data_IF_825347557247
#
_entry.id   IF_825347557247
#
_cell.length_a   1.000
_cell.length_b   1.000
_cell.length_c   1.000
_cell.angle_alpha   90.00
_cell.angle_beta   90.00
_cell.angle_gamma   90.00
#
_symmetry.space_group_name_H-M   'P 1'
#
loop_
_entity.id
_entity.type
_entity.pdbx_description
1 polymer ?
#
# COMPACT_ATOMS: atom_id res chain seq x y z
N UNK A 1 -4.13 -10.25 20.37
CA UNK A 1 -2.71 -9.69 20.63
C UNK A 1 -2.95 -8.12 21.19
N UNK A 2 -2.23 -7.69 21.45
CA UNK A 2 -2.03 -6.37 22.47
C UNK A 2 -1.69 -5.85 21.61
N UNK A 3 -2.53 -4.04 21.85
CA UNK A 3 -2.55 -3.31 21.41
C UNK A 3 -1.19 -2.59 21.54
N UNK A 4 -0.64 -2.10 20.50
CA UNK A 4 0.96 -1.78 19.96
C UNK A 4 0.30 0.08 20.09
N UNK A 5 1.85 0.15 20.67
CA UNK A 5 1.84 1.58 20.66
C UNK A 5 2.90 2.17 19.93
N UNK A 6 3.33 2.98 18.90
CA UNK A 6 4.63 4.07 18.44
C UNK A 6 5.16 5.17 19.38
N UNK A 7 6.35 5.40 19.57
CA UNK A 7 6.94 6.73 20.09
C UNK A 7 6.35 8.17 18.87
N UNK A 8 5.78 8.91 19.39
CA UNK A 8 5.83 9.95 18.39
C UNK A 8 6.37 10.35 16.83
N UNK A 9 7.92 10.21 17.56
CA UNK A 9 8.91 10.48 16.61
C UNK A 9 9.42 9.45 15.97
N UNK A 10 8.66 8.42 15.59
CA UNK A 10 9.09 7.12 14.84
C UNK A 10 8.14 6.48 13.84
N UNK A 11 6.68 7.47 14.05
CA UNK A 11 5.10 7.29 13.29
C UNK A 11 5.65 7.44 12.17
N UNK A 12 6.08 9.16 11.59
CA UNK A 12 6.21 9.23 10.22
C UNK A 12 7.40 8.70 9.37
N UNK A 13 8.86 8.53 10.26
CA UNK A 13 9.72 7.76 9.25
C UNK A 13 9.34 6.14 9.07
N UNK A 14 8.38 5.78 10.09
CA UNK A 14 7.93 4.24 9.82
C UNK A 14 6.99 4.33 8.51
N UNK A 15 5.67 5.26 8.81
CA UNK A 15 5.21 5.30 8.03
C UNK A 15 5.25 5.70 6.24
N UNK A 16 6.36 6.69 6.12
CA UNK A 16 6.85 6.38 5.21
C UNK A 16 7.90 5.75 4.63
N UNK A 17 8.47 4.96 5.50
CA UNK A 17 9.11 3.38 5.18
C UNK A 17 8.07 2.44 4.52
N UNK A 18 6.67 2.09 5.13
CA UNK A 18 5.65 1.10 4.38
C UNK A 18 5.10 1.37 3.54
N UNK A 19 5.28 2.86 3.11
CA UNK A 19 4.64 3.82 2.01
C UNK A 19 5.84 3.34 0.67
N UNK A 20 7.03 3.19 1.29
CA UNK A 20 8.26 2.82 0.09
C UNK A 20 8.19 1.73 0.03
N UNK A 21 8.57 0.93 0.63
CA UNK A 21 8.12 -0.42 0.75
C UNK A 21 6.87 -0.86 -0.08
N UNK A 22 5.56 -0.01 -0.04
CA UNK A 22 4.31 -0.83 -1.11
C UNK A 22 4.54 -0.84 -2.37
N UNK A 23 5.43 1.00 -2.96
CA UNK A 23 5.68 0.83 -4.41
C UNK A 23 6.35 -0.04 -4.84
N UNK A 24 7.51 -0.30 -4.11
CA UNK A 24 8.62 -1.55 -4.69
C UNK A 24 7.54 -2.79 -4.84
N UNK A 25 6.46 -3.23 -3.91
CA UNK A 25 5.74 -4.63 -3.61
C UNK A 25 4.75 -3.84 -5.17
N UNK A 26 4.07 -3.09 -5.56
CA UNK A 26 3.63 -2.91 -6.45
C UNK A 26 3.78 -2.99 -7.25
N UNK A 27 5.28 -2.25 -7.48
CA UNK A 27 5.83 -2.52 -8.68
C UNK A 27 5.87 -3.88 -9.23
N UNK A 28 6.41 -4.78 -8.73
CA UNK A 28 6.67 -5.64 -8.63
C UNK A 28 5.37 -6.84 -9.16
N UNK A 29 4.42 -6.72 -8.55
CA UNK A 29 2.87 -7.00 -9.09
C UNK A 29 2.51 -6.53 -10.32
N UNK A 30 2.96 -5.51 -10.45
CA UNK A 30 2.80 -4.80 -12.26
C UNK A 30 3.49 -5.37 -12.96
N UNK A 31 4.69 -5.36 -12.25
CA UNK A 31 5.49 -6.90 -13.48
C UNK A 31 5.10 -7.97 -13.63
N UNK A 32 4.88 -8.74 -12.41
CA UNK A 32 3.87 -9.77 -13.00
C UNK A 32 2.81 -9.88 -13.22
N UNK A 33 1.77 -9.40 -13.51
CA UNK A 33 0.73 -9.33 -14.09
C UNK A 33 0.96 -9.34 -15.88
N UNK A 34 1.32 -7.97 -16.01
CA UNK A 34 2.05 -7.82 -17.46
C UNK A 34 3.05 -8.98 -18.18
N UNK A 35 4.32 -9.58 -16.99
CA UNK A 35 4.20 -10.67 -17.77
C UNK A 35 3.38 -12.03 -18.35
N UNK A 36 2.92 -11.92 -17.56
CA UNK A 36 1.55 -13.79 -17.30
C UNK A 36 0.43 -13.02 -18.01
N UNK A 37 -0.05 -11.56 -18.50
CA UNK A 37 -0.63 -11.25 -19.74
C UNK A 37 -0.35 -10.99 -20.67
N UNK A 38 0.64 -10.39 -20.97
CA UNK A 38 1.02 -9.64 -22.56
C UNK A 38 2.12 -10.44 -22.75
N UNK A 39 3.19 -11.17 -21.98
CA UNK A 39 4.20 -11.25 -22.56
C UNK A 39 4.47 -13.15 -21.94
N UNK A 40 3.17 -13.94 -22.68
CA UNK A 40 3.52 -15.28 -21.85
C UNK A 40 4.56 -16.27 -22.22
N UNK A 41 4.91 -16.03 -23.37
CA UNK A 41 6.44 -16.83 -24.18
C UNK A 41 7.73 -16.18 -22.96
N UNK A 42 7.18 -15.11 -22.45
CA UNK A 42 8.54 -14.65 -21.18
C UNK A 42 8.48 -15.34 -19.86
N UNK A 43 7.13 -16.10 -19.46
CA UNK A 43 7.05 -16.51 -18.30
C UNK A 43 7.97 -17.56 -17.98
N UNK A 44 8.33 -17.44 -16.76
CA UNK A 44 9.52 -18.14 -16.50
C UNK A 44 11.17 -17.93 -17.15
N UNK A 45 11.47 -17.14 -17.83
CA UNK A 45 12.71 -16.80 -18.51
C UNK A 45 12.88 -15.77 -17.63
N UNK A 46 12.16 -15.11 -17.17
CA UNK A 46 13.00 -13.76 -16.15
C UNK A 46 12.23 -13.58 -14.68
N UNK A 47 13.14 -13.31 -14.14
CA UNK A 47 12.50 -13.63 -12.50
C UNK A 47 11.86 -12.01 -12.23
N UNK A 48 10.90 -12.35 -11.69
CA UNK A 48 9.65 -11.37 -11.15
C UNK A 48 9.84 -10.99 -9.93
N UNK A 49 10.98 -11.38 -9.31
CA UNK A 49 11.70 -11.23 -7.62
C UNK A 49 12.56 -10.01 -7.92
N UNK A 50 12.79 -9.37 -8.95
CA UNK A 50 14.26 -8.84 -9.02
C UNK A 50 13.51 -7.23 -10.26
N UNK A 51 13.26 -5.92 -9.57
CA UNK A 51 12.90 -5.50 -10.71
C UNK A 51 14.16 -4.67 -10.75
N UNK A 52 14.79 -5.33 -11.58
CA UNK A 52 16.45 -5.00 -12.69
C UNK A 52 15.77 -3.99 -13.58
N UNK A 53 16.73 -3.28 -14.24
CA UNK A 53 16.56 -2.23 -15.31
C UNK A 53 15.93 -2.70 -15.78
N UNK A 54 16.01 -3.56 -16.77
CA UNK A 54 15.17 -4.65 -17.83
C UNK A 54 13.62 -4.37 -17.78
N UNK A 55 13.49 -5.09 -16.50
CA UNK A 55 12.23 -4.97 -16.02
C UNK A 55 11.28 -3.63 -15.94
N UNK A 56 12.11 -2.61 -15.57
CA UNK A 56 11.58 -1.42 -15.01
C UNK A 56 11.27 -0.84 -16.57
N UNK A 57 12.36 -0.82 -17.90
CA UNK A 57 12.01 -0.29 -18.78
C UNK A 57 10.89 -0.89 -19.73
N UNK A 58 10.50 -2.42 -19.08
CA UNK A 58 9.70 -3.26 -20.22
C UNK A 58 8.14 -2.67 -19.57
N UNK A 59 8.27 -2.11 -17.75
CA UNK A 59 6.60 -1.49 -17.43
C UNK A 59 6.81 0.07 -17.96
N UNK A 60 7.55 0.25 -18.21
CA UNK A 60 7.81 1.82 -19.10
C UNK A 60 6.76 1.63 -20.38
N UNK A 61 7.31 0.84 -20.80
CA UNK A 61 7.04 0.30 -22.29
C UNK A 61 5.47 -0.29 -22.72
N UNK A 62 4.69 -0.53 -21.11
CA UNK A 62 3.25 -1.57 -21.44
C UNK A 62 2.50 -0.29 -21.35
N UNK A 63 2.26 0.51 -22.14
CA UNK A 63 1.29 1.84 -21.85
C UNK A 63 -0.43 1.58 -22.85
N UNK A 64 -0.23 0.37 -22.51
CA UNK A 64 -1.88 0.22 -23.36
C UNK A 64 -3.23 -0.45 -22.10
N UNK A 65 -2.61 -1.46 -21.45
CA UNK A 65 -3.57 -2.04 -20.97
C UNK A 65 -4.02 -1.60 -19.95
N UNK A 66 -5.64 -1.52 -19.34
CA UNK A 66 -6.11 -1.26 -18.72
C UNK A 66 -5.28 -1.42 -16.89
N UNK A 67 -4.95 -2.94 -16.58
CA UNK A 67 -4.64 -2.80 -15.77
C UNK A 67 -3.06 -2.04 -14.89
N UNK A 68 -2.29 -2.08 -16.55
CA UNK A 68 -1.03 -1.01 -16.46
C UNK A 68 -0.88 -0.27 -15.84
N UNK A 69 -1.83 0.63 -16.93
CA UNK A 69 -2.48 1.86 -16.51
C UNK A 69 -2.87 2.01 -14.70
N UNK A 70 -3.80 1.13 -14.66
CA UNK A 70 -4.49 1.39 -13.11
C UNK A 70 -3.49 1.05 -12.38
N UNK A 71 -2.33 0.13 -11.71
CA UNK A 71 -1.17 -0.16 -11.32
C UNK A 71 -0.53 0.90 -11.50
N UNK A 72 0.28 1.63 -12.21
CA UNK A 72 0.85 2.60 -12.36
C UNK A 72 -0.05 3.98 -11.86
N UNK A 73 -1.06 4.17 -12.15
CA UNK A 73 -1.84 5.13 -11.09
C UNK A 73 -1.66 5.32 -9.64
N UNK A 74 -1.71 4.36 -9.60
CA UNK A 74 -1.55 3.54 -7.72
C UNK A 74 -0.41 3.77 -7.49
N UNK A 75 0.51 3.49 -7.72
CA UNK A 75 1.99 3.56 -7.62
C UNK A 75 2.61 4.88 -7.82
N UNK A 76 1.90 6.11 -8.29
CA UNK A 76 2.44 7.03 -8.57
C UNK A 76 1.62 7.85 -7.47
N UNK A 77 0.62 7.84 -7.36
CA UNK A 77 -0.66 7.97 -6.00
C UNK A 77 0.12 7.64 -4.56
N UNK A 78 0.78 6.74 -4.62
CA UNK A 78 1.29 6.12 -3.22
C UNK A 78 2.45 7.29 -3.36
N UNK A 79 3.40 7.38 -3.95
CA UNK A 79 4.67 8.65 -4.45
C UNK A 79 3.87 9.75 -4.03
N UNK A 80 2.69 10.01 -4.08
CA UNK A 80 2.70 11.41 -3.79
C UNK A 80 2.00 11.70 -2.77
N UNK A 81 1.72 10.42 -2.20
CA UNK A 81 1.17 10.72 -0.54
C UNK A 81 2.28 10.32 0.22
N UNK A 82 3.82 9.94 -0.07
CA UNK A 82 5.22 9.82 0.36
C UNK A 82 5.47 11.28 0.61
N UNK A 83 5.24 11.65 -0.77
CA UNK A 83 5.82 13.49 -0.82
C UNK A 83 5.07 14.33 -0.07
N UNK A 84 3.63 14.09 0.06
CA UNK A 84 2.78 14.94 0.46
C UNK A 84 3.02 15.23 1.87
N UNK A 85 3.10 13.61 2.37
CA UNK A 85 3.05 13.26 3.80
C UNK A 85 4.75 13.90 4.38
N UNK A 86 5.71 13.57 3.85
CA UNK A 86 7.33 14.12 4.06
C UNK A 86 7.39 15.48 4.38
N UNK A 87 6.82 15.97 3.18
CA UNK A 87 6.43 17.96 3.26
C UNK A 87 5.89 18.04 4.63
N UNK A 88 4.38 17.65 4.50
CA UNK A 88 3.57 18.62 5.49
C UNK A 88 4.08 18.25 7.34
N UNK A 89 5.00 17.14 7.51
CA UNK A 89 5.61 16.53 8.57
C UNK A 89 7.05 16.82 8.87
N UNK A 90 7.43 17.98 8.04
CA UNK A 90 8.98 17.77 7.76
C UNK A 90 9.92 16.87 7.92
N UNK A 91 9.91 15.67 6.94
CA UNK A 91 10.78 15.13 7.02
C UNK A 91 11.24 14.61 5.59
N UNK A 92 12.68 13.99 5.78
CA UNK A 92 13.25 13.67 4.56
C UNK A 92 13.14 12.81 4.19
N UNK A 93 12.07 12.17 3.72
CA UNK A 93 11.85 10.54 3.62
C UNK A 93 12.92 9.71 2.77
N UNK A 94 14.13 10.30 2.02
CA UNK A 94 15.41 9.68 1.67
C UNK A 94 16.55 9.84 2.45
N UNK A 95 16.60 10.49 3.38
CA UNK A 95 17.37 9.96 4.93
C UNK A 95 16.52 9.10 5.67
N UNK A 96 15.63 9.60 5.75
CA UNK A 96 14.43 8.20 6.90
C UNK A 96 14.44 7.11 6.41
N UNK A 97 14.59 6.75 4.95
CA UNK A 97 14.60 5.41 4.29
C UNK A 97 16.19 4.77 4.39
N UNK A 98 17.14 5.72 4.73
CA UNK A 98 18.14 5.01 4.77
C UNK A 98 18.56 4.32 6.51
N UNK A 99 17.45 4.78 7.63
CA UNK A 99 18.05 4.55 8.55
C UNK A 99 17.24 2.36 9.12
N UNK A 100 18.20 1.72 9.60
CA UNK A 100 17.38 0.77 10.05
C UNK A 100 15.92 0.72 10.90
N UNK A 101 16.03 1.42 12.17
CA UNK A 101 14.69 1.33 13.09
C UNK A 101 13.38 1.61 12.12
N UNK A 102 13.22 2.41 11.16
CA UNK A 102 12.14 2.71 10.05
C UNK A 102 11.69 1.27 10.05
N UNK A 103 12.75 1.24 8.53
CA UNK A 103 12.61 -0.22 8.00
C UNK A 103 12.25 -1.54 8.78
N UNK A 104 13.04 -1.98 10.05
CA UNK A 104 12.75 -2.81 10.76
C UNK A 104 10.80 -2.84 11.49
N UNK A 105 11.05 -1.73 11.62
CA UNK A 105 9.60 -1.61 12.43
C UNK A 105 8.46 -1.92 11.36
N UNK A 106 8.70 -0.77 9.93
CA UNK A 106 7.58 -1.14 8.65
C UNK A 106 7.66 -2.70 8.52
N UNK A 107 8.85 -3.16 8.46
CA UNK A 107 8.76 -4.92 7.65
C UNK A 107 7.92 -5.47 8.95
N UNK A 108 8.26 -5.31 10.34
CA UNK A 108 7.22 -5.87 11.66
C UNK A 108 5.75 -5.78 11.40
N UNK A 109 5.37 -4.21 10.92
CA UNK A 109 4.05 -3.90 10.93
C UNK A 109 3.17 -4.35 9.50
N UNK A 110 4.26 -4.66 8.42
CA UNK A 110 3.81 -5.20 7.39
C UNK A 110 3.67 -6.55 7.84
N UNK A 111 4.26 -7.50 8.24
CA UNK A 111 4.25 -8.67 8.76
C UNK A 111 2.84 -8.98 9.82
N UNK A 112 2.65 -8.20 10.65
CA UNK A 112 1.52 -8.62 11.51
C UNK A 112 0.24 -7.93 10.36
N UNK A 113 0.40 -7.05 9.46
CA UNK A 113 -1.04 -7.70 8.61
C UNK A 113 -0.96 -8.04 7.70
N UNK A 114 -0.17 -8.75 7.26
CA UNK A 114 -0.42 -9.84 6.26
C UNK A 114 0.43 -9.27 5.00
N UNK A 115 0.89 -8.39 4.90
CA UNK A 115 1.85 -7.69 3.82
C UNK A 115 2.94 -7.91 3.25
N UNK A 116 3.55 -8.34 4.67
CA UNK A 116 5.17 -8.77 4.24
C UNK A 116 5.56 -10.13 3.74
N UNK A 117 6.05 -10.22 2.15
CA UNK A 117 7.09 -11.08 2.10
C UNK A 117 7.91 -12.03 2.98
N UNK A 118 7.52 -13.20 3.68
CA UNK A 118 8.23 -14.13 3.74
C UNK A 118 8.08 -15.56 3.00
N UNK A 119 9.21 -15.85 2.17
CA UNK A 119 8.61 -17.30 1.56
C UNK A 119 8.01 -18.17 1.77
N UNK A 120 7.63 -18.64 1.00
CA UNK A 120 6.48 -20.09 0.78
C UNK A 120 5.09 -19.93 0.84
N UNK A 121 4.88 -19.49 2.07
CA UNK A 121 3.06 -19.35 1.81
C UNK A 121 2.35 -18.28 0.89
N UNK A 122 2.98 -17.13 0.56
CA UNK A 122 2.48 -16.28 -0.25
C UNK A 122 1.95 -16.70 -1.56
N UNK A 123 3.14 -17.52 -2.21
CA UNK A 123 2.89 -18.23 -3.62
C UNK A 123 1.87 -19.27 -4.20
N UNK A 124 1.00 -19.28 -2.39
CA UNK A 124 -0.08 -20.12 -2.51
C UNK A 124 -1.82 -19.78 -2.21
N UNK A 125 -1.14 -18.61 -1.27
CA UNK A 125 -2.74 -17.97 -0.83
C UNK A 125 -2.99 -16.82 -1.45
N UNK A 126 -2.94 -16.00 -1.81
CA UNK A 126 -3.29 -14.81 -2.08
C UNK A 126 -3.05 -14.25 -3.92
N UNK A 127 -4.10 -14.04 -4.92
CA UNK A 127 -3.78 -13.27 -5.77
C UNK A 127 -3.29 -12.04 -6.27
N UNK A 128 -2.06 -11.94 -7.01
CA UNK A 128 -1.19 -10.69 -6.84
C UNK A 128 -2.36 -9.28 -6.84
N UNK A 129 -3.81 -9.28 -7.44
CA UNK A 129 -4.54 -8.05 -7.35
C UNK A 129 -5.22 -8.27 -6.29
N UNK A 130 -5.48 -9.38 -5.79
CA UNK A 130 -5.73 -9.32 -3.99
C UNK A 130 -5.24 -8.32 -2.79
N UNK A 131 -4.13 -8.70 -3.06
CA UNK A 131 -2.81 -8.04 -2.49
C UNK A 131 -2.75 -6.21 -2.76
N UNK A 132 -3.02 -5.77 -4.06
CA UNK A 132 -3.14 -4.31 -4.29
C UNK A 132 -4.38 -3.56 -3.65
N UNK A 133 -5.53 -4.75 -4.08
CA UNK A 133 -6.88 -4.22 -3.25
C UNK A 133 -6.62 -4.46 -2.11
N UNK A 134 -6.25 -4.93 -1.40
CA UNK A 134 -5.94 -4.83 0.10
C UNK A 134 -4.99 -3.58 0.56
N UNK A 135 -3.67 -3.45 -0.11
CA UNK A 135 -3.55 -2.28 0.14
C UNK A 135 -3.94 -0.95 -0.19
N UNK A 136 -4.29 -0.55 -1.13
CA UNK A 136 -4.97 0.71 -1.47
C UNK A 136 -6.01 0.82 -0.09
N UNK A 137 -7.01 -0.40 0.34
CA UNK A 137 -8.30 0.08 1.16
C UNK A 137 -7.09 0.11 2.73
N UNK A 138 -6.39 -1.26 3.07
CA UNK A 138 -6.22 -1.34 4.59
C UNK A 138 -5.10 -0.91 4.77
N UNK A 139 -3.96 -1.01 4.31
CA UNK A 139 -2.56 -0.49 5.01
C UNK A 139 -2.68 1.02 4.85
N UNK A 140 -3.76 1.85 4.09
CA UNK A 140 -3.72 2.95 4.29
C UNK A 140 -4.22 3.44 5.07
N UNK A 141 -5.20 3.19 5.68
CA UNK A 141 -6.15 3.46 6.64
C UNK A 141 -5.65 3.46 8.18
N UNK A 142 -4.69 1.86 8.30
CA UNK A 142 -3.82 1.49 9.36
C UNK A 142 -3.12 3.11 9.71
N UNK A 143 -2.08 3.42 8.43
CA UNK A 143 -1.38 4.02 8.80
C UNK A 143 -2.28 5.50 9.12
N UNK A 144 -2.87 6.37 8.73
CA UNK A 144 -4.09 7.22 9.19
C UNK A 144 -4.13 6.67 10.38
N UNK A 145 -4.73 5.69 10.69
CA UNK A 145 -4.76 5.55 12.74
C UNK A 145 -4.01 5.60 13.10
N UNK A 146 -3.10 5.38 12.61
CA UNK A 146 -1.22 5.26 13.82
C UNK A 146 -0.93 6.62 13.61
N UNK A 147 -1.15 7.43 12.63
CA UNK A 147 -0.46 8.96 12.47
C UNK A 147 -1.70 9.61 13.12
N UNK A 148 -2.77 9.51 13.45
CA UNK A 148 -3.85 10.55 14.43
C UNK A 148 -3.90 9.56 15.86
N UNK A 149 -3.39 8.74 15.64
CA UNK A 149 -3.57 7.40 17.34
C UNK A 149 -2.36 7.32 18.23
N UNK A 150 -1.39 7.42 16.96
CA UNK A 150 0.39 6.60 17.79
C UNK A 150 -0.22 5.27 18.44
N UNK A 151 -1.26 4.41 18.11
CA UNK A 151 -1.17 3.13 18.70
C UNK A 151 -2.24 2.67 16.79
N UNK A 152 -2.40 1.03 17.29
CA UNK A 152 -3.05 0.26 16.75
C UNK A 152 -3.59 -0.84 17.49
N UNK A 153 -4.51 -1.39 17.29
CA UNK A 153 -5.20 -2.78 17.89
C UNK A 153 -5.64 -3.80 16.56
N UNK A 154 -4.61 -4.63 16.26
CA UNK A 154 -4.65 -5.67 15.53
C UNK A 154 -5.91 -6.48 15.51
N UNK A 155 -6.25 -6.93 16.77
CA UNK A 155 -7.08 -7.97 16.73
C UNK A 155 -8.74 -7.34 15.92
N UNK A 156 -8.91 -6.10 16.49
CA UNK A 156 -10.15 -5.47 15.70
C UNK A 156 -9.81 -5.57 14.24
N UNK A 157 -8.85 -5.47 13.73
CA UNK A 157 -8.52 -5.26 12.25
C UNK A 157 -8.92 -6.54 11.64
N UNK A 158 -9.03 -7.51 11.95
CA UNK A 158 -9.35 -9.11 11.62
C UNK A 158 -11.00 -9.10 10.98
N UNK A 159 -11.71 -8.38 11.65
CA UNK A 159 -13.31 -8.82 11.61
C UNK A 159 -13.91 -7.92 10.39
N UNK A 160 -13.34 -7.26 9.56
CA UNK A 160 -13.95 -5.74 9.03
C UNK A 160 -13.54 -6.07 7.70
N UNK A 161 -13.47 -7.56 6.90
CA UNK A 161 -13.07 -7.34 5.47
C UNK A 161 -14.41 -6.82 3.83
N UNK A 162 -15.39 -5.55 4.90
CA UNK A 162 -16.85 -5.86 3.86
C UNK A 162 -16.35 -3.80 3.41
N UNK A 163 -17.27 -3.31 1.97
CA UNK A 163 -17.61 -2.80 1.93
C UNK A 163 -18.08 -1.34 2.65
N UNK A 164 -18.30 -1.61 4.12
CA UNK A 164 -18.76 -0.50 5.06
C UNK A 164 -17.23 -0.09 5.32
N UNK A 165 -16.13 -1.05 5.10
CA UNK A 165 -14.59 -0.31 5.37
C UNK A 165 -14.64 1.54 4.78
N UNK A 166 -15.01 2.10 3.71
CA UNK A 166 -14.94 2.97 3.42
C UNK A 166 -15.81 4.09 4.20
N UNK A 167 -16.81 3.83 5.12
CA UNK A 167 -18.00 4.73 6.00
C UNK A 167 -16.82 4.55 7.70
N UNK A 168 -16.57 3.51 7.68
CA UNK A 168 -16.43 3.32 8.76
C UNK A 168 -14.56 4.11 8.75
N UNK A 169 -13.87 4.35 8.04
CA UNK A 169 -12.90 4.78 8.00
C UNK A 169 -13.03 6.75 7.68
N UNK A 170 -13.88 6.92 7.55
CA UNK A 170 -14.27 8.74 7.48
C UNK A 170 -15.08 8.89 8.85
N UNK A 171 -15.65 7.60 9.52
CA UNK A 171 -16.19 8.16 10.95
C UNK A 171 -14.86 8.13 12.21
N UNK A 172 -14.23 6.81 11.68
CA UNK A 172 -12.99 6.86 12.70
C UNK A 172 -12.01 8.08 13.02
N UNK A 173 -11.81 8.67 11.40
CA UNK A 173 -10.78 9.44 11.52
C UNK A 173 -11.22 10.92 12.40
N UNK A 174 -12.28 11.37 11.66
CA UNK A 174 -12.76 12.30 12.84
C UNK A 174 -12.72 12.17 13.63
N UNK A 175 -13.10 10.82 14.32
CA UNK A 175 -13.09 10.62 15.96
C UNK A 175 -11.87 11.16 16.33
N UNK A 176 -10.71 10.58 15.89
CA UNK A 176 -9.46 9.80 16.24
C UNK A 176 -8.74 11.25 16.40
N UNK A 177 -8.95 12.55 15.15
CA UNK A 177 -8.40 13.37 15.25
C UNK A 177 -8.43 14.67 16.42
N UNK A 178 -9.13 14.18 17.33
CA UNK A 178 -8.89 14.89 18.70
C UNK A 178 -9.16 16.65 18.66
N UNK A 179 -9.39 17.03 17.24
CA UNK A 179 -9.45 18.30 16.64
C UNK A 179 -8.64 18.79 15.63
N UNK A 180 -8.11 18.64 15.56
CA UNK A 180 -6.53 18.67 14.19
C UNK A 180 -7.27 18.40 12.60
N UNK A 181 -8.10 19.25 12.75
CA UNK A 181 -8.93 19.26 11.61
C UNK A 181 -8.02 19.27 10.20
N UNK A 182 -6.84 19.65 10.03
CA UNK A 182 -6.18 19.65 9.44
C UNK A 182 -5.16 18.84 8.98
N UNK A 183 -4.55 17.98 10.11
CA UNK A 183 -4.82 16.31 9.63
C UNK A 183 -5.59 15.65 9.18
N UNK A 184 -6.86 16.11 9.41
CA UNK A 184 -8.00 15.42 8.71
C UNK A 184 -8.24 14.92 7.50
N UNK A 185 -8.14 16.27 7.17
CA UNK A 185 -8.36 16.70 6.00
C UNK A 185 -7.10 15.97 4.75
N UNK A 186 -5.79 16.09 5.32
CA UNK A 186 -4.74 15.86 4.37
C UNK A 186 -4.81 14.38 4.27
N UNK A 187 -5.44 13.53 5.55
CA UNK A 187 -5.50 11.97 5.62
C UNK A 187 -6.67 11.67 5.31
N UNK A 188 -8.13 12.19 4.24
CA UNK A 188 -8.82 12.04 4.02
C UNK A 188 -8.70 11.91 2.62
N UNK A 189 -8.21 13.45 2.39
CA UNK A 189 -7.67 13.28 0.37
C UNK A 189 -6.93 12.31 0.28
N UNK A 190 -5.90 11.58 0.52
CA UNK A 190 -5.00 10.61 0.24
C UNK A 190 -5.83 9.32 0.68
N UNK A 191 -6.88 9.42 1.05
CA UNK A 191 -7.39 8.06 1.66
C UNK A 191 -8.82 8.27 0.37
N UNK A 192 -9.34 8.50 -0.02
CA UNK A 192 -10.26 8.64 -1.22
C UNK A 192 -9.61 8.80 -2.08
N UNK A 193 -8.44 9.40 -2.57
CA UNK A 193 -7.37 8.64 -3.83
C UNK A 193 -7.27 6.95 -3.77
N UNK A 194 -6.91 6.66 -2.53
CA UNK A 194 -6.73 4.87 -2.70
C UNK A 194 -7.79 4.41 -2.85
N UNK A 195 -8.76 4.84 -2.44
CA UNK A 195 -9.94 4.09 -1.94
C UNK A 195 -10.81 4.25 -3.59
N UNK A 196 -10.61 5.16 -4.47
CA UNK A 196 -10.92 5.22 -6.26
C UNK A 196 -10.10 4.44 -6.65
N UNK A 197 -9.37 3.78 -6.16
CA UNK A 197 -8.17 3.13 -7.40
C UNK A 197 -8.83 1.33 -6.75
N UNK A 198 -8.62 1.22 -5.12
CA UNK A 198 -9.44 -0.02 -4.76
C UNK A 198 -10.90 -0.42 -5.55
N UNK A 199 -11.67 0.51 -5.97
CA UNK A 199 -13.14 0.28 -6.25
C UNK A 199 -12.82 -0.15 -8.31
N UNK A 200 -12.25 1.02 -8.54
CA UNK A 200 -11.66 0.52 -9.72
C UNK A 200 -10.91 -0.38 -10.29
N UNK A 201 -10.01 -1.09 -9.23
CA UNK A 201 -9.71 -2.57 -9.39
C UNK A 201 -10.27 -3.16 -9.60
N UNK A 202 -10.92 -3.61 -8.42
CA UNK A 202 -12.61 -4.19 -7.39
C UNK A 202 -13.86 -4.53 -9.57
N UNK A 203 -13.65 -3.55 -9.95
CA UNK A 203 -14.40 -3.28 -11.50
C UNK A 203 -13.88 -3.98 -12.62
N UNK A 204 -12.44 -3.82 -12.80
CA UNK A 204 -11.59 -3.90 -13.25
C UNK A 204 -11.97 -6.32 -13.03
N UNK A 205 -11.37 -6.28 -12.30
CA UNK A 205 -11.24 -7.80 -11.71
C UNK A 205 -12.63 -8.39 -12.26
N UNK A 206 -13.79 -7.66 -11.67
CA UNK A 206 -15.13 -8.22 -11.91
C UNK A 206 -15.55 -8.17 -13.32
N UNK A 207 -14.96 -7.28 -14.30
CA UNK A 207 -15.35 -7.36 -15.77
C UNK A 207 -14.74 -8.28 -16.13
N UNK A 208 -13.15 -8.46 -16.00
CA UNK A 208 -12.46 -9.92 -16.82
C UNK A 208 -12.27 -10.85 -16.22
N UNK A 209 -13.58 -11.09 -15.49
CA UNK A 209 -14.24 -12.93 -14.76
C UNK A 209 -13.05 -13.50 -14.29
N UNK A 210 -12.51 -12.87 -13.28
CA UNK A 210 -11.32 -13.16 -12.39
C UNK A 210 -11.99 -13.86 -10.84
N UNK A 211 -13.58 -14.95 -10.89
CA UNK A 211 -14.14 -15.25 -10.19
C UNK A 211 -14.96 -16.96 -10.27
#
# INVERSE_FOLDING_TARGET
>A
MAVQHYESKDIMPMVLSVLTIAVFNLTHVAFKVAIEKEFPDIKGLISTDILDKPALEMLETMPENEWSKLISECIHSIENSITTLAFYYDQDWHQEFKKTKPIDMSIDFLKKIGFYRNDDEFENHWDELENITRFCSYVFYLLCKIILSGRIDFDVYYEGYDIDFARLYMEDLAVLANGNQQDVLVLSNLGFEMLDYYVRLVQLESRDGLH
#
